data_IF_513331262243
#
_entry.id   IF_513331262243
#
_cell.length_a   1.000
_cell.length_b   1.000
_cell.length_c   1.000
_cell.angle_alpha   90.00
_cell.angle_beta   90.00
_cell.angle_gamma   90.00
#
_symmetry.space_group_name_H-M   'P 1'
#
loop_
_entity.id
_entity.type
_entity.pdbx_description
1 polymer ?
#
# COMPACT_ATOMS: atom_id res chain seq x y z
N UNK A 1 -2.41 -21.03 -11.69
CA UNK A 1 -2.49 -19.62 -11.65
C UNK A 1 -1.11 -19.22 -11.11
N UNK A 2 -0.96 -18.38 -12.07
CA UNK A 2 0.45 -17.33 -11.91
C UNK A 2 0.15 -16.04 -10.91
N UNK A 3 1.21 -15.72 -10.15
CA UNK A 3 1.56 -14.93 -9.20
C UNK A 3 1.30 -13.49 -10.26
N UNK A 4 0.19 -12.30 -9.31
CA UNK A 4 0.00 -11.22 -10.39
C UNK A 4 0.59 -10.04 -9.69
N UNK A 5 1.46 -9.64 -9.94
CA UNK A 5 2.52 -8.26 -8.79
C UNK A 5 1.18 -7.66 -9.01
N UNK A 6 0.63 -7.35 -9.85
CA UNK A 6 0.01 -5.39 -9.71
C UNK A 6 -1.88 -5.47 -9.28
N UNK A 7 -2.11 -7.10 -9.59
CA UNK A 7 -3.39 -7.05 -8.58
C UNK A 7 -3.04 -7.72 -6.95
N UNK A 8 -1.88 -8.19 -6.80
CA UNK A 8 -1.51 -8.06 -5.32
C UNK A 8 -1.18 -6.97 -4.62
N UNK A 9 -0.15 -6.87 -5.51
CA UNK A 9 0.02 -4.75 -4.63
C UNK A 9 -1.48 -3.82 -4.42
N UNK A 10 -2.10 -4.03 -5.32
CA UNK A 10 -3.58 -3.34 -5.57
C UNK A 10 -4.29 -3.59 -4.09
N UNK A 11 -4.76 -4.74 -4.19
CA UNK A 11 -5.13 -5.39 -2.91
C UNK A 11 -4.77 -5.36 -1.90
N UNK A 12 -3.24 -5.30 -1.61
CA UNK A 12 -2.97 -4.96 -0.14
C UNK A 12 -2.66 -3.05 -0.30
N UNK A 13 -2.95 -2.27 -0.84
CA UNK A 13 -3.25 -1.23 -0.92
C UNK A 13 -4.64 -0.86 -0.74
N UNK A 14 -5.10 -1.85 -0.78
CA UNK A 14 -6.97 -1.00 -0.79
C UNK A 14 -7.29 -1.82 0.69
N UNK A 15 -6.27 -2.58 1.10
CA UNK A 15 -6.84 -3.24 2.76
C UNK A 15 -5.90 -2.25 3.60
N UNK A 16 -5.07 -1.82 3.24
CA UNK A 16 -4.14 -0.88 3.94
C UNK A 16 -4.93 0.59 3.84
N UNK A 17 -5.61 1.18 3.05
CA UNK A 17 -6.73 2.10 2.83
C UNK A 17 -7.93 1.79 3.87
N UNK A 18 -8.38 0.46 3.64
CA UNK A 18 -9.61 0.51 5.13
C UNK A 18 -9.24 0.77 6.16
N UNK A 19 -8.15 -0.48 6.46
CA UNK A 19 -7.45 -0.36 8.02
C UNK A 19 -7.58 1.24 8.38
N UNK A 20 -6.76 2.13 7.54
CA UNK A 20 -6.06 3.69 8.15
C UNK A 20 -7.21 4.21 8.29
N UNK A 21 -8.43 4.15 7.28
CA UNK A 21 -9.73 4.75 7.55
C UNK A 21 -10.55 4.69 9.08
N UNK A 22 -10.69 3.26 9.12
CA UNK A 22 -11.28 3.01 10.33
C UNK A 22 -10.53 2.81 11.65
N UNK A 23 -9.65 2.91 11.63
CA UNK A 23 -8.69 3.83 12.88
C UNK A 23 -9.04 5.03 12.91
N UNK A 24 -8.67 5.73 12.04
CA UNK A 24 -9.54 7.61 11.91
C UNK A 24 -10.88 7.62 12.56
N UNK A 25 -11.55 6.89 11.88
CA UNK A 25 -13.34 7.01 12.65
C UNK A 25 -13.53 5.94 13.55
N UNK A 26 -12.62 5.47 14.21
CA UNK A 26 -12.79 4.78 15.84
C UNK A 26 -13.99 3.63 15.37
N UNK A 27 -14.27 2.90 14.30
CA UNK A 27 -15.09 2.15 13.89
C UNK A 27 -15.22 0.42 13.76
N UNK A 28 -15.83 -0.17 14.33
CA UNK A 28 -15.23 -1.74 12.83
C UNK A 28 -16.16 -1.76 11.97
N UNK A 29 -15.03 -2.61 11.32
CA UNK A 29 -15.27 -2.83 9.68
C UNK A 29 -16.63 -3.37 9.27
N UNK A 30 -17.34 -2.61 8.15
CA UNK A 30 -18.48 -3.08 7.58
C UNK A 30 -18.23 -4.76 6.83
N UNK A 31 -19.32 -5.12 6.85
CA UNK A 31 -18.80 -7.00 5.68
C UNK A 31 -18.37 -6.53 4.70
N UNK A 32 -18.17 -5.49 3.75
CA UNK A 32 -17.87 -5.06 2.52
C UNK A 32 -16.04 -4.71 2.75
N UNK A 33 -15.85 -4.12 4.15
CA UNK A 33 -14.33 -3.83 3.97
C UNK A 33 -13.95 -4.72 5.04
N UNK A 34 -14.57 -5.81 5.49
CA UNK A 34 -14.12 -7.42 6.27
C UNK A 34 -13.63 -8.34 5.08
N UNK A 35 -14.24 -8.52 3.80
CA UNK A 35 -13.71 -8.92 2.80
C UNK A 35 -12.75 -8.33 2.43
N UNK A 36 -12.52 -6.85 1.74
CA UNK A 36 -11.00 -6.38 1.68
C UNK A 36 -9.92 -6.77 2.00
N UNK A 37 -9.81 -6.72 3.85
CA UNK A 37 -8.89 -7.47 4.97
C UNK A 37 -8.55 -8.33 4.38
N UNK A 38 -9.57 -9.33 4.17
CA UNK A 38 -9.21 -10.86 3.75
C UNK A 38 -8.52 -10.84 2.45
N UNK A 39 -8.32 -10.12 1.69
CA UNK A 39 -7.28 -10.25 0.18
C UNK A 39 -6.28 -9.59 0.60
N UNK A 40 -5.54 -9.19 1.68
CA UNK A 40 -4.08 -8.63 2.30
C UNK A 40 -3.24 -9.89 2.50
N UNK A 41 -2.49 -10.24 1.52
CA UNK A 41 -1.72 -11.01 1.76
C UNK A 41 0.11 -11.04 1.96
N UNK A 42 0.03 -9.79 2.09
CA UNK A 42 1.59 -9.39 2.47
C UNK A 42 2.03 -8.96 1.04
N UNK A 43 3.41 -8.39 1.46
CA UNK A 43 4.34 -8.17 0.63
C UNK A 43 5.88 -9.05 -0.01
N UNK A 44 5.84 -10.47 0.61
CA UNK A 44 6.85 -11.49 0.35
C UNK A 44 7.28 -11.77 -1.47
N UNK A 45 6.48 -11.80 -2.27
CA UNK A 45 6.75 -11.53 -3.55
C UNK A 45 6.76 -10.12 -4.23
N UNK A 46 7.12 -9.21 -3.46
CA UNK A 46 6.87 -7.74 -4.23
C UNK A 46 7.80 -7.05 -4.04
N UNK A 47 9.14 -7.41 -4.00
CA UNK A 47 10.62 -6.67 -3.85
C UNK A 47 10.37 -5.69 -4.28
N UNK A 48 9.62 -5.59 -5.81
CA UNK A 48 10.16 -3.94 -6.03
C UNK A 48 9.90 -2.98 -5.30
N UNK A 49 8.88 -3.45 -3.96
CA UNK A 49 8.61 -1.64 -3.36
C UNK A 49 9.40 -0.93 -2.08
N UNK A 50 10.58 -2.14 -1.96
CA UNK A 50 11.41 -1.67 -1.59
C UNK A 50 12.16 -0.56 -2.67
N UNK A 51 12.06 -0.83 -3.88
CA UNK A 51 13.14 0.20 -4.87
C UNK A 51 12.38 1.74 -4.55
N UNK A 52 13.41 2.74 -4.70
CA UNK A 52 12.82 4.54 -4.80
C UNK A 52 11.97 4.78 -5.36
N UNK A 53 11.15 5.65 -4.97
CA UNK A 53 9.48 6.11 -6.04
C UNK A 53 9.64 7.69 -5.72
N UNK A 54 10.73 8.46 -4.85
CA UNK A 54 10.70 9.44 -4.31
C UNK A 54 10.11 10.26 -5.65
N UNK A 55 10.85 10.22 -7.09
CA UNK A 55 10.90 11.04 -8.27
C UNK A 55 10.69 10.53 -9.35
N UNK A 56 10.27 10.85 -10.43
CA UNK A 56 9.25 9.93 -11.78
C UNK A 56 10.56 9.59 -12.18
N UNK A 57 11.61 9.98 -12.08
CA UNK A 57 13.25 9.60 -12.67
C UNK A 57 13.49 8.58 -11.93
N UNK A 58 12.87 7.82 -11.02
CA UNK A 58 13.77 6.68 -10.02
C UNK A 58 13.17 5.73 -10.70
N UNK A 59 12.26 5.81 -11.93
CA UNK A 59 11.75 4.48 -12.41
C UNK A 59 12.86 3.94 -13.51
N UNK A 60 13.65 4.02 -13.70
CA UNK A 60 15.09 4.85 -14.76
C UNK A 60 15.74 3.28 -13.77
N UNK A 61 15.86 3.26 -12.21
CA UNK A 61 16.48 2.58 -11.66
C UNK A 61 15.71 1.13 -11.51
N UNK A 62 14.53 0.74 -12.14
CA UNK A 62 13.88 -0.33 -11.85
C UNK A 62 14.12 -1.48 -12.97
N UNK A 63 13.96 -2.39 -13.13
CA UNK A 63 13.53 -3.15 -14.34
C UNK A 63 12.28 -3.23 -15.25
N UNK A 64 12.26 -2.84 -16.33
CA UNK A 64 11.88 -2.91 -17.24
C UNK A 64 10.58 -3.03 -17.10
N UNK A 65 10.39 -4.91 -16.68
CA UNK A 65 9.45 -5.38 -16.54
C UNK A 65 8.22 -4.97 -15.21
N UNK A 66 8.52 -4.16 -14.75
CA UNK A 66 8.18 -3.35 -13.09
C UNK A 66 7.83 -2.23 -13.56
N UNK A 67 8.11 -1.80 -14.60
CA UNK A 67 7.86 -0.21 -14.87
C UNK A 67 6.24 0.43 -14.84
N UNK A 68 5.11 -0.87 -15.10
CA UNK A 68 4.00 -0.51 -14.83
C UNK A 68 3.36 -0.48 -13.31
N UNK A 69 4.56 -0.95 -12.43
CA UNK A 69 4.01 -1.40 -11.08
C UNK A 69 4.57 0.41 -10.50
N UNK A 70 5.54 0.84 -10.71
CA UNK A 70 5.69 2.11 -9.97
C UNK A 70 4.95 3.78 -9.73
N UNK A 71 3.74 3.65 -10.62
CA UNK A 71 2.63 4.62 -9.75
C UNK A 71 2.03 3.64 -8.54
N UNK A 72 1.81 2.65 -8.60
CA UNK A 72 1.12 1.86 -7.60
C UNK A 72 1.98 1.85 -6.44
N UNK A 73 3.29 1.36 -6.68
CA UNK A 73 4.35 1.56 -5.69
C UNK A 73 4.70 2.97 -5.42
N UNK A 74 4.28 3.48 -5.79
CA UNK A 74 4.07 5.31 -5.38
C UNK A 74 3.04 5.81 -4.52
N UNK A 75 2.06 5.22 -4.75
CA UNK A 75 1.07 5.13 -4.22
C UNK A 75 0.71 4.49 -2.78
N UNK A 76 1.62 3.32 -3.07
CA UNK A 76 1.78 3.00 -1.72
C UNK A 76 2.93 3.27 -0.77
N UNK A 77 3.57 4.20 -1.09
CA UNK A 77 4.70 4.75 -0.43
C UNK A 77 4.34 6.06 0.27
N UNK A 78 3.16 6.81 -0.86
CA UNK A 78 2.32 7.98 -0.47
C UNK A 78 1.53 7.84 1.16
N UNK A 79 0.59 6.62 0.85
CA UNK A 79 -0.31 5.84 1.67
C UNK A 79 0.37 5.54 3.26
N UNK A 80 1.50 4.81 3.30
CA UNK A 80 2.22 4.69 4.55
C UNK A 80 2.65 6.07 4.96
N UNK A 81 3.23 6.76 4.23
CA UNK A 81 3.98 8.31 4.56
C UNK A 81 3.06 8.89 5.51
N UNK A 82 2.10 9.46 4.93
CA UNK A 82 0.39 9.96 5.34
C UNK A 82 -0.20 9.87 6.59
N UNK A 83 0.58 8.46 6.87
CA UNK A 83 -0.49 7.38 7.97
C UNK A 83 0.53 7.55 8.99
N UNK A 84 1.63 7.49 8.78
CA UNK A 84 2.71 7.02 9.81
C UNK A 84 2.96 8.72 10.41
N UNK A 85 2.95 9.41 9.99
CA UNK A 85 2.92 10.76 10.51
C UNK A 85 1.55 11.30 11.40
N UNK A 86 0.37 10.72 10.81
CA UNK A 86 -0.67 10.93 12.06
C UNK A 86 -0.06 9.97 13.69
N UNK A 87 -0.04 8.83 13.49
CA UNK A 87 0.55 8.56 14.98
C UNK A 87 1.26 9.06 15.69
N UNK A 88 2.05 9.65 15.30
CA UNK A 88 3.08 10.71 16.11
C UNK A 88 2.51 11.64 16.26
N UNK A 89 1.80 11.93 16.29
CA UNK A 89 0.92 13.35 16.71
C UNK A 89 0.00 13.00 17.58
N UNK A 90 -0.46 12.27 17.19
CA UNK A 90 -1.65 11.43 18.19
C UNK A 90 -1.14 10.82 19.65
N UNK A 91 0.04 10.75 19.75
CA UNK A 91 0.79 10.19 20.72
C UNK A 91 1.27 11.29 21.62
N UNK A 92 1.07 12.61 21.29
CA UNK A 92 1.51 14.31 22.25
C UNK A 92 0.74 14.53 22.90
N UNK A 93 -0.85 14.29 22.44
CA UNK A 93 -1.69 15.17 23.73
C UNK A 93 -2.35 13.81 25.03
#
# INVERSE_FOLDING_TARGET
>A
MGFNKKEHLRQNIDALKVVFQLEREKRPATQREQKLLLEYSGFGGLKFILNPVENEIDVNHWRKTEHDLFPLTQQLHQLLKSNAWMKNSTAAM
#
